data_IF_036177086162
#
_entry.id   IF_036177086162
#
_cell.length_a   1.000
_cell.length_b   1.000
_cell.length_c   1.000
_cell.angle_alpha   90.00
_cell.angle_beta   90.00
_cell.angle_gamma   90.00
#
_symmetry.space_group_name_H-M   'P 1'
#
loop_
_entity.id
_entity.type
_entity.pdbx_description
1 polymer ?
#
# COMPACT_ATOMS: atom_id res chain seq x y z
N UNK A 1 -17.07 33.83 -1.44
CA UNK A 1 -16.17 33.82 -2.21
C UNK A 1 -14.69 32.97 -2.15
N UNK A 2 -14.51 32.28 -1.60
CA UNK A 2 -12.78 32.02 -0.77
C UNK A 2 -12.33 31.60 -2.26
N UNK A 3 -11.22 32.19 -2.60
CA UNK A 3 -10.44 32.18 -3.84
C UNK A 3 -9.62 30.52 -3.67
N UNK A 4 -9.65 30.27 -4.95
CA UNK A 4 -9.28 28.55 -5.70
C UNK A 4 -7.89 28.38 -5.83
N UNK A 5 -6.72 29.52 -5.13
CA UNK A 5 -5.56 29.44 -5.40
C UNK A 5 -4.90 28.12 -4.87
N UNK A 6 -5.32 27.09 -5.11
CA UNK A 6 -4.43 26.01 -4.59
C UNK A 6 -2.81 25.97 -5.49
N UNK A 7 -2.08 25.49 -4.25
CA UNK A 7 -0.40 25.79 -4.45
C UNK A 7 -0.29 25.33 -6.05
N UNK A 8 0.59 25.17 -6.83
CA UNK A 8 0.75 24.78 -8.27
C UNK A 8 1.50 23.58 -7.81
N UNK A 9 1.01 22.69 -9.12
CA UNK A 9 1.84 21.12 -9.09
C UNK A 9 1.37 19.95 -8.15
N UNK A 10 0.55 19.01 -7.88
CA UNK A 10 0.04 18.00 -7.15
C UNK A 10 -0.77 17.35 -7.33
N UNK A 11 -1.12 16.57 -6.85
CA UNK A 11 -2.38 16.14 -6.80
C UNK A 11 -3.21 16.50 -5.56
N UNK A 12 -4.06 16.88 -5.65
CA UNK A 12 -5.04 17.61 -4.56
C UNK A 12 -5.70 16.35 -3.17
N UNK A 13 -4.65 16.86 -1.72
CA UNK A 13 -5.01 16.11 -0.93
C UNK A 13 -6.49 15.47 -1.03
N UNK A 14 -6.37 13.88 -0.32
CA UNK A 14 -7.68 13.91 -0.37
C UNK A 14 -8.65 13.98 0.57
N UNK A 15 -9.77 13.68 0.97
CA UNK A 15 -10.27 14.17 1.73
C UNK A 15 -11.50 12.98 1.95
N UNK A 16 -11.82 12.73 3.56
CA UNK A 16 -12.83 11.66 4.01
C UNK A 16 -12.13 10.44 4.43
N UNK A 17 -12.75 9.16 4.31
CA UNK A 17 -12.21 8.07 4.06
C UNK A 17 -10.92 7.78 3.00
N UNK A 18 -9.75 7.66 3.75
CA UNK A 18 -8.56 7.51 2.67
C UNK A 18 -7.83 6.42 3.23
N UNK A 19 -7.03 5.92 2.43
CA UNK A 19 -5.42 5.00 2.42
C UNK A 19 -4.53 5.86 3.25
N UNK A 20 -3.94 5.33 4.19
CA UNK A 20 -2.51 6.11 4.70
C UNK A 20 -1.59 4.98 4.10
N UNK A 21 -0.51 4.96 3.31
CA UNK A 21 0.77 4.21 3.50
C UNK A 21 2.00 5.37 4.12
N UNK A 22 2.37 4.31 4.62
CA UNK A 22 3.90 4.34 5.26
C UNK A 22 5.04 3.65 4.65
N UNK A 23 6.46 4.28 4.19
CA UNK A 23 7.34 3.36 3.48
C UNK A 23 8.44 3.96 4.83
N UNK A 24 9.60 2.48 4.63
CA UNK A 24 10.70 3.04 5.47
C UNK A 24 11.51 2.06 4.78
N UNK A 25 13.16 2.71 5.06
CA UNK A 25 13.97 2.06 4.08
C UNK A 25 15.10 0.82 5.38
N UNK A 26 14.74 -0.08 4.99
CA UNK A 26 15.21 -1.39 6.02
C UNK A 26 16.93 -1.03 6.08
N UNK A 27 17.41 -1.65 7.30
CA UNK A 27 18.98 -0.99 7.37
C UNK A 27 19.52 -0.38 6.89
N UNK A 28 19.05 0.92 6.92
CA UNK A 28 19.65 2.28 6.68
C UNK A 28 20.46 2.55 7.02
N UNK A 29 20.42 2.82 8.25
CA UNK A 29 21.56 3.55 9.32
C UNK A 29 23.01 2.52 9.12
N UNK A 30 22.65 1.31 8.89
CA UNK A 30 24.13 -0.12 8.67
C UNK A 30 24.64 0.87 7.32
N UNK A 31 23.61 1.15 6.32
CA UNK A 31 24.24 2.02 4.86
C UNK A 31 24.71 3.29 5.31
N UNK A 32 24.34 4.27 6.27
CA UNK A 32 24.75 5.59 6.44
C UNK A 32 26.27 5.21 7.37
N UNK A 33 26.59 4.26 8.41
CA UNK A 33 27.16 4.09 8.24
C UNK A 33 28.50 3.73 7.75
N UNK A 34 28.13 2.84 6.92
CA UNK A 34 29.64 1.93 6.22
C UNK A 34 29.91 3.01 4.88
N UNK A 35 28.72 3.74 4.31
CA UNK A 35 29.15 4.57 3.44
C UNK A 35 28.22 5.58 2.76
N UNK A 36 28.47 6.87 3.20
CA UNK A 36 27.78 8.00 3.64
C UNK A 36 27.26 8.59 2.12
N UNK A 37 28.65 8.18 1.30
CA UNK A 37 28.28 9.06 -0.29
C UNK A 37 27.43 8.14 -0.86
N UNK A 38 27.97 6.77 -1.13
CA UNK A 38 26.46 5.70 -1.31
C UNK A 38 25.47 6.08 -1.15
N UNK A 39 25.33 6.22 0.06
CA UNK A 39 23.31 5.99 0.66
C UNK A 39 23.46 7.75 0.14
N UNK A 40 23.98 8.60 -0.18
CA UNK A 40 22.99 10.08 -0.51
C UNK A 40 22.89 9.76 -1.86
N UNK A 41 23.66 8.90 -2.56
CA UNK A 41 23.35 8.83 -4.02
C UNK A 41 21.83 7.72 -4.21
N UNK A 42 21.88 6.90 -3.22
CA UNK A 42 20.92 6.14 -3.22
C UNK A 42 19.61 6.62 -2.86
N UNK A 43 19.49 7.68 -1.85
CA UNK A 43 18.43 8.30 -1.76
C UNK A 43 17.58 9.39 -2.38
N UNK A 44 18.58 9.87 -3.23
CA UNK A 44 18.17 10.32 -4.27
C UNK A 44 17.27 10.07 -5.23
N UNK A 45 17.69 8.66 -5.98
CA UNK A 45 16.91 7.64 -6.79
C UNK A 45 15.45 7.44 -5.81
N UNK A 46 15.77 7.20 -4.88
CA UNK A 46 14.87 6.47 -3.65
C UNK A 46 13.78 7.52 -3.57
N UNK A 47 13.97 8.31 -3.54
CA UNK A 47 12.89 9.82 -3.21
C UNK A 47 12.57 9.95 -4.53
N UNK A 48 13.42 10.26 -5.28
CA UNK A 48 12.54 10.24 -7.04
C UNK A 48 11.83 9.50 -7.34
N UNK A 49 12.10 8.11 -7.17
CA UNK A 49 11.40 6.54 -7.46
C UNK A 49 10.13 6.39 -6.72
N UNK A 50 9.81 6.92 -5.55
CA UNK A 50 9.11 7.01 -4.61
C UNK A 50 8.03 8.03 -5.13
N UNK A 51 8.81 9.28 -5.06
CA UNK A 51 7.75 10.67 -5.63
C UNK A 51 7.09 10.30 -7.01
N UNK A 52 7.77 9.79 -7.63
CA UNK A 52 7.43 9.81 -9.53
C UNK A 52 5.93 8.63 -9.28
N UNK A 53 6.18 7.46 -8.70
CA UNK A 53 5.53 6.24 -8.07
C UNK A 53 3.82 7.25 -7.60
N UNK A 54 4.10 7.95 -6.36
CA UNK A 54 2.98 8.57 -6.04
C UNK A 54 2.11 9.17 -6.95
N UNK A 55 2.64 10.46 -8.16
CA UNK A 55 2.15 11.28 -8.39
C UNK A 55 1.28 9.86 -9.62
N UNK A 56 1.69 9.01 -10.19
CA UNK A 56 1.69 8.22 -11.21
C UNK A 56 0.11 7.49 -10.63
N UNK A 57 0.01 7.00 -9.33
CA UNK A 57 -0.52 6.41 -8.65
C UNK A 57 -1.58 7.37 -7.82
N UNK A 58 -1.69 8.19 -8.17
CA UNK A 58 -2.82 9.51 -7.61
C UNK A 58 -2.67 9.25 -5.95
N UNK A 59 -1.69 9.48 -5.68
CA UNK A 59 -1.44 9.77 -4.09
C UNK A 59 -0.71 11.26 -3.84
N UNK A 60 -1.44 11.32 -2.78
CA UNK A 60 -1.01 12.89 -1.86
C UNK A 60 0.52 12.16 -1.27
N UNK A 61 1.54 13.22 -1.57
CA UNK A 61 2.69 12.95 -0.53
C UNK A 61 2.32 14.07 0.81
N UNK A 62 2.59 13.57 1.89
CA UNK A 62 2.05 14.37 3.31
C UNK A 62 2.83 14.71 3.77
N UNK A 63 4.21 14.03 3.16
CA UNK A 63 5.60 14.27 4.77
C UNK A 63 6.45 12.95 4.24
N UNK A 64 7.83 13.48 4.39
CA UNK A 64 8.82 12.63 4.48
C UNK A 64 9.10 13.00 5.89
N UNK A 65 9.69 11.56 6.48
CA UNK A 65 10.18 11.57 7.94
C UNK A 65 11.60 10.81 7.84
N UNK A 66 12.41 11.35 7.45
CA UNK A 66 13.90 10.55 7.60
C UNK A 66 13.97 10.01 6.16
N UNK A 67 14.06 8.42 6.03
CA UNK A 67 14.23 7.94 4.80
C UNK A 67 12.78 7.01 4.57
N UNK A 68 12.00 7.35 5.51
CA UNK A 68 10.04 7.29 4.94
C UNK A 68 9.72 7.66 4.71
N UNK A 69 8.25 7.67 3.68
CA UNK A 69 7.31 8.21 3.27
C UNK A 69 5.98 8.29 4.11
N UNK A 70 5.24 9.37 4.21
CA UNK A 70 4.13 9.11 4.80
C UNK A 70 2.93 9.89 3.49
N UNK A 71 2.30 9.00 2.97
CA UNK A 71 1.50 8.94 1.32
C UNK A 71 -0.02 8.59 1.64
N UNK A 72 -0.65 9.50 1.14
CA UNK A 72 -2.40 9.67 1.29
C UNK A 72 -3.05 8.93 0.06
N UNK A 73 -4.20 8.29 -0.05
CA UNK A 73 -4.64 7.84 -1.17
C UNK A 73 -6.14 7.59 -0.81
N UNK A 74 -6.83 8.34 -2.17
CA UNK A 74 -8.16 8.38 -2.09
C UNK A 74 -8.90 7.23 -2.01
N UNK A 75 -8.32 6.24 -2.73
CA UNK A 75 -8.54 4.40 -2.98
C UNK A 75 -7.72 3.25 -2.31
N UNK A 76 -8.51 2.20 -1.98
CA UNK A 76 -7.25 1.17 -1.14
C UNK A 76 -6.35 0.87 -2.80
N UNK A 77 -7.03 0.72 -3.87
CA UNK A 77 -6.74 0.01 -5.13
C UNK A 77 -5.63 0.95 -5.28
N UNK A 78 -5.17 2.30 -5.44
CA UNK A 78 -4.08 3.27 -5.45
C UNK A 78 -3.11 3.08 -4.45
N UNK A 79 -3.23 2.50 -3.71
CA UNK A 79 -2.53 2.58 -2.70
C UNK A 79 -1.92 1.18 -3.01
N UNK A 80 -2.82 0.09 -2.87
CA UNK A 80 -1.97 -1.60 -3.32
C UNK A 80 -1.17 -1.37 -4.20
N UNK A 81 -1.52 -0.36 -5.40
CA UNK A 81 -1.25 -0.36 -7.14
C UNK A 81 0.49 -0.01 -6.59
N UNK A 82 0.65 1.38 -6.35
CA UNK A 82 1.50 2.24 -5.60
C UNK A 82 2.11 1.04 -4.96
N UNK A 83 2.33 0.59 -3.51
CA UNK A 83 3.20 -0.26 -3.31
C UNK A 83 3.75 -1.72 -3.88
N UNK A 84 3.05 -2.12 -4.81
CA UNK A 84 2.94 -2.92 -5.92
C UNK A 84 4.54 -2.52 -7.04
N UNK A 85 3.78 -1.18 -7.63
CA UNK A 85 4.79 -0.58 -8.36
C UNK A 85 6.47 -0.70 -7.79
N UNK A 86 6.28 0.39 -6.64
CA UNK A 86 8.03 0.45 -5.49
C UNK A 86 8.28 -0.94 -6.05
N UNK A 87 7.57 -1.85 -4.89
CA UNK A 87 8.57 -3.38 -5.20
C UNK A 87 9.12 -3.71 -6.44
N UNK A 88 8.69 -3.39 -7.26
CA UNK A 88 9.05 -3.68 -8.95
C UNK A 88 9.99 -2.89 -8.65
N UNK A 89 9.78 -1.52 -9.46
CA UNK A 89 10.52 -0.44 -9.44
C UNK A 89 11.80 -0.33 -9.04
N UNK A 90 12.01 -0.89 -7.51
CA UNK A 90 13.41 -0.64 -7.21
C UNK A 90 14.11 -1.61 -7.59
N UNK A 91 14.13 -2.77 -8.18
CA UNK A 91 14.45 -3.73 -8.71
C UNK A 91 15.53 -3.31 -10.15
N UNK A 92 14.74 -2.71 -10.68
CA UNK A 92 15.67 -1.86 -12.34
C UNK A 92 16.25 -0.53 -12.14
N UNK A 93 16.08 -0.04 -10.49
CA UNK A 93 16.72 1.09 -10.91
C UNK A 93 18.79 0.97 -10.59
N UNK A 94 18.80 2.03 -11.12
CA UNK A 94 20.13 2.02 -11.71
C UNK A 94 21.19 2.56 -10.28
N UNK A 95 20.79 1.95 -9.30
CA UNK A 95 22.06 1.76 -7.90
C UNK A 95 23.24 2.06 -7.63
N UNK A 96 24.12 2.97 -7.16
CA UNK A 96 25.02 3.52 -7.48
C UNK A 96 25.91 2.00 -6.88
N UNK A 97 26.92 1.53 -7.75
CA UNK A 97 27.49 0.19 -7.63
C UNK A 97 28.61 0.25 -5.97
N UNK A 98 28.80 1.01 -5.60
CA UNK A 98 28.99 1.44 -4.14
C UNK A 98 28.12 0.83 -3.39
N UNK A 99 26.42 0.75 -2.84
CA UNK A 99 25.60 0.36 -2.71
C UNK A 99 25.67 -1.61 -2.91
N UNK A 100 25.09 -1.43 -4.19
CA UNK A 100 25.38 -3.27 -4.33
C UNK A 100 26.39 -3.89 -3.52
N UNK A 101 27.33 -3.62 -3.82
CA UNK A 101 28.71 -4.37 -2.71
C UNK A 101 28.66 -3.99 -1.20
N UNK A 102 27.63 -3.42 -0.89
CA UNK A 102 27.21 -3.55 0.60
C UNK A 102 26.37 -4.61 0.66
N UNK A 103 26.78 -5.32 2.03
CA UNK A 103 25.41 -6.69 2.06
C UNK A 103 24.27 -6.18 2.08
N UNK A 104 23.98 -5.22 2.85
CA UNK A 104 22.11 -4.33 2.72
C UNK A 104 21.54 -4.29 1.64
N UNK A 105 22.44 -3.86 0.32
CA UNK A 105 22.21 -3.62 -0.85
C UNK A 105 22.44 -3.97 -1.94
N UNK A 106 22.65 -5.52 -1.59
CA UNK A 106 23.64 -6.42 -2.56
C UNK A 106 22.21 -7.38 -3.32
N UNK A 107 22.68 -7.72 -4.17
CA UNK A 107 21.43 -8.64 -5.32
C UNK A 107 21.35 -9.59 -4.94
N UNK A 108 19.95 -10.50 -4.68
CA UNK A 108 19.96 -11.86 -4.11
C UNK A 108 19.13 -12.04 -4.87
N UNK A 109 19.17 -13.81 -5.36
CA UNK A 109 18.45 -14.10 -6.17
C UNK A 109 17.47 -15.54 -5.60
N UNK A 110 16.72 -15.71 -5.96
CA UNK A 110 15.84 -17.46 -5.62
C UNK A 110 17.11 -18.39 -6.03
N UNK A 111 16.94 -20.00 -6.10
CA UNK A 111 17.09 -20.86 -6.29
C UNK A 111 17.18 -21.05 -7.98
N UNK A 112 16.38 -20.55 -8.71
CA UNK A 112 15.99 -20.67 -10.35
C UNK A 112 16.82 -19.56 -10.92
N UNK A 113 17.56 -18.45 -10.08
CA UNK A 113 18.83 -17.25 -10.52
C UNK A 113 17.23 -16.24 -10.59
N UNK A 114 16.16 -15.85 -10.24
CA UNK A 114 15.18 -14.14 -10.52
C UNK A 114 15.70 -13.57 -9.24
N UNK A 115 15.35 -12.41 -9.38
CA UNK A 115 16.52 -11.55 -8.66
C UNK A 115 15.09 -11.31 -7.50
N UNK A 116 15.34 -11.42 -6.09
CA UNK A 116 14.30 -11.09 -4.91
C UNK A 116 14.68 -9.35 -4.73
N UNK A 117 15.92 -9.10 -4.76
CA UNK A 117 16.39 -8.01 -3.93
C UNK A 117 17.18 -7.25 -4.67
N UNK A 118 17.50 -5.87 -4.88
CA UNK A 118 18.43 -5.42 -4.90
C UNK A 118 18.36 -3.54 -5.08
N UNK A 119 19.38 -3.46 -4.28
CA UNK A 119 19.57 -2.01 -3.86
C UNK A 119 18.78 -1.75 -2.38
N UNK A 120 18.59 -0.52 -1.90
CA UNK A 120 17.54 -0.32 -1.24
C UNK A 120 16.05 -1.70 -1.08
N UNK A 121 16.22 -1.50 0.37
CA UNK A 121 14.87 -2.72 0.20
C UNK A 121 14.19 -1.50 1.18
N UNK A 122 12.55 -1.98 0.25
CA UNK A 122 11.82 -1.25 1.08
C UNK A 122 10.83 -1.75 1.90
N UNK A 123 10.22 -1.36 2.89
CA UNK A 123 8.98 -1.72 3.55
C UNK A 123 7.83 -1.16 3.75
N UNK A 124 6.63 -1.30 3.45
CA UNK A 124 5.53 -0.44 3.73
C UNK A 124 4.55 -1.04 4.33
N UNK A 125 3.56 -0.05 4.95
CA UNK A 125 2.09 -0.62 5.47
C UNK A 125 1.30 0.20 5.17
N UNK A 126 -0.07 -0.14 5.21
CA UNK A 126 -1.24 0.42 4.26
C UNK A 126 -2.35 0.22 5.32
N UNK A 127 -3.11 1.33 5.63
CA UNK A 127 -4.09 0.96 6.47
C UNK A 127 -5.32 2.29 5.48
N UNK A 128 -6.66 1.79 5.67
CA UNK A 128 -7.72 2.58 5.41
C UNK A 128 -8.50 3.08 6.60
N UNK A 129 -9.07 4.23 6.71
CA UNK A 129 -10.20 4.82 7.20
C UNK A 129 -10.13 6.74 7.12
N UNK A 130 -10.96 6.81 8.31
CA UNK A 130 -11.17 8.46 8.21
C UNK A 130 -9.92 9.00 9.28
N UNK A 131 -9.22 10.07 8.45
CA UNK A 131 -8.49 10.60 9.61
C UNK A 131 -8.86 12.15 9.66
N UNK A 132 -8.52 12.39 11.04
CA UNK A 132 -8.29 14.20 11.24
C UNK A 132 -7.65 15.00 9.71
N UNK A 133 -7.73 15.51 9.35
CA UNK A 133 -7.61 16.20 7.78
C UNK A 133 -7.09 17.57 8.27
N UNK A 134 -5.91 17.72 8.71
CA UNK A 134 -5.85 19.75 8.97
C UNK A 134 -4.79 20.28 8.31
N UNK A 135 -5.38 21.15 7.56
CA UNK A 135 -4.39 22.14 6.94
C UNK A 135 -3.62 22.47 7.54
N UNK A 136 -2.26 22.96 6.96
CA UNK A 136 -0.99 23.71 7.94
C UNK A 136 -0.86 24.82 7.09
N UNK A 137 -1.18 26.28 7.15
CA UNK A 137 -1.23 27.34 6.49
C UNK A 137 0.23 27.71 6.37
N UNK A 138 1.63 27.03 6.78
CA UNK A 138 2.87 27.40 6.44
C UNK A 138 3.46 26.59 5.78
N UNK A 139 3.28 25.26 5.48
CA UNK A 139 3.87 24.64 4.54
C UNK A 139 2.78 24.75 3.15
N UNK A 140 2.04 25.07 3.28
CA UNK A 140 0.59 24.76 2.32
C UNK A 140 0.20 23.72 1.90
N UNK A 141 0.42 23.08 2.91
CA UNK A 141 0.20 21.27 3.06
C UNK A 141 -0.93 20.74 3.67
N UNK A 142 -1.64 19.57 3.49
CA UNK A 142 -2.58 19.36 4.42
C UNK A 142 -2.04 17.94 4.91
N UNK A 143 -2.35 17.97 6.53
CA UNK A 143 -1.56 17.04 7.66
C UNK A 143 -2.36 16.13 7.63
N UNK A 144 -2.35 14.54 8.08
CA UNK A 144 -3.56 13.98 8.31
C UNK A 144 -3.41 13.26 9.83
N UNK A 145 -4.33 13.13 10.68
CA UNK A 145 -3.78 13.18 11.76
C UNK A 145 -5.08 11.85 12.56
N UNK A 146 -4.71 11.44 14.12
CA UNK A 146 -5.67 10.33 14.62
C UNK A 146 -4.94 8.89 14.04
N UNK A 147 -5.73 7.71 14.94
CA UNK A 147 -6.02 6.63 14.91
C UNK A 147 -5.72 5.46 13.35
N UNK A 148 -6.45 6.01 12.28
CA UNK A 148 -5.74 5.90 11.40
C UNK A 148 -4.69 5.61 10.58
N UNK A 149 -3.57 6.89 11.15
CA UNK A 149 -2.42 6.88 10.67
C UNK A 149 -1.56 6.74 11.97
N UNK A 150 -1.74 6.72 13.21
CA UNK A 150 -1.05 6.16 14.36
C UNK A 150 -0.80 3.97 13.89
N UNK A 151 -1.89 3.59 13.50
CA UNK A 151 -2.27 2.46 13.16
C UNK A 151 -1.24 2.27 11.92
N UNK A 152 -1.52 3.04 10.94
CA UNK A 152 -0.42 2.79 9.52
C UNK A 152 1.26 2.88 10.10
N UNK A 153 1.36 4.00 10.76
CA UNK A 153 3.13 4.18 11.26
C UNK A 153 3.33 3.12 12.13
N UNK A 154 2.93 2.30 12.51
CA UNK A 154 3.07 1.41 13.59
C UNK A 154 3.18 -0.45 12.90
N UNK A 155 2.27 -0.54 11.78
CA UNK A 155 2.21 -1.59 11.24
C UNK A 155 3.57 -1.90 10.03
N UNK A 156 3.94 -0.86 9.64
CA UNK A 156 5.36 -0.69 9.13
C UNK A 156 6.56 -1.03 9.92
N UNK A 157 6.27 -0.95 11.57
CA UNK A 157 7.60 -1.18 12.07
C UNK A 157 7.77 -2.90 12.33
N UNK A 158 6.65 -3.79 12.55
CA UNK A 158 6.45 -5.08 12.51
C UNK A 158 6.85 -5.37 10.65
N UNK A 159 7.10 -4.45 9.79
CA UNK A 159 7.40 -5.20 8.72
C UNK A 159 8.68 -5.34 8.23
N UNK A 160 8.41 -6.53 7.20
CA UNK A 160 10.48 -6.87 6.84
C UNK A 160 10.79 -6.34 5.41
N UNK A 161 11.68 -6.12 5.07
CA UNK A 161 12.33 -5.76 3.62
C UNK A 161 11.93 -6.61 1.87
N UNK A 162 10.75 -5.48 1.37
CA UNK A 162 9.90 -5.64 0.48
C UNK A 162 8.85 -6.21 1.21
N UNK A 163 8.19 -6.40 1.79
CA UNK A 163 7.21 -7.08 2.67
C UNK A 163 5.72 -5.58 2.34
N UNK A 164 4.57 -5.43 1.89
CA UNK A 164 3.69 -4.89 1.89
C UNK A 164 2.36 -5.48 3.01
N UNK A 165 2.64 -4.71 3.93
CA UNK A 165 1.74 -4.80 5.19
C UNK A 165 0.39 -4.35 5.37
N UNK A 166 -0.36 -4.58 5.53
CA UNK A 166 -2.22 -4.51 5.40
C UNK A 166 -3.08 -4.63 6.71
N UNK A 167 -3.78 -3.85 7.18
CA UNK A 167 -4.70 -4.49 8.22
C UNK A 167 -5.80 -5.22 7.71
N UNK A 168 -6.78 -5.36 8.16
CA UNK A 168 -8.10 -6.27 7.68
C UNK A 168 -8.94 -5.15 7.40
N UNK A 169 -9.51 -3.88 7.87
CA UNK A 169 -9.63 -2.49 7.33
C UNK A 169 -9.15 -2.24 5.92
N UNK A 170 -7.90 -2.36 5.53
CA UNK A 170 -7.63 -1.80 4.20
C UNK A 170 -8.34 -2.91 3.38
N UNK A 171 -7.97 -4.46 3.62
CA UNK A 171 -8.44 -5.54 2.71
C UNK A 171 -9.96 -5.53 2.43
N UNK A 172 -11.16 -5.03 3.59
CA UNK A 172 -12.02 -4.82 3.13
C UNK A 172 -12.36 -3.95 2.46
N UNK A 173 -11.91 -3.25 2.54
CA UNK A 173 -12.13 -1.50 1.36
C UNK A 173 -11.92 -2.21 0.22
N UNK A 174 -10.48 -2.70 -0.32
CA UNK A 174 -9.94 -2.84 -1.21
C UNK A 174 -10.58 -4.21 -1.86
N UNK A 175 -11.65 -5.62 -1.22
CA UNK A 175 -12.58 -5.82 -1.70
C UNK A 175 -13.74 -5.63 -2.27
N UNK A 176 -14.12 -4.25 -1.36
CA UNK A 176 -15.06 -3.81 -2.34
C UNK A 176 -14.88 -2.27 -3.11
N UNK A 177 -13.88 -2.19 -3.76
CA UNK A 177 -13.64 -1.79 -4.68
C UNK A 177 -13.10 -2.45 -5.82
N UNK A 178 -12.89 -3.64 -5.88
CA UNK A 178 -12.47 -4.20 -6.77
C UNK A 178 -13.91 -5.53 -7.12
N UNK A 179 -14.67 -5.22 -6.19
CA UNK A 179 -16.38 -5.72 -6.56
C UNK A 179 -16.73 -4.42 -7.45
N UNK A 180 -17.11 -3.58 -7.16
CA UNK A 180 -17.53 -2.12 -7.90
C UNK A 180 -17.33 -1.81 -9.47
N UNK A 181 -15.83 -2.13 -8.95
CA UNK A 181 -14.92 -2.30 -10.39
C UNK A 181 -15.42 -3.30 -11.60
N UNK A 182 -16.15 -4.48 -11.30
CA UNK A 182 -16.44 -5.75 -11.66
C UNK A 182 -17.97 -5.40 -12.12
N UNK A 183 -18.63 -4.94 -11.07
CA UNK A 183 -19.81 -4.83 -11.70
C UNK A 183 -20.20 -3.53 -12.55
N UNK A 184 -19.10 -2.59 -12.81
CA UNK A 184 -19.59 -1.03 -13.61
C UNK A 184 -19.14 -1.90 -14.94
N UNK A 185 -17.98 -2.97 -15.00
CA UNK A 185 -18.06 -3.39 -16.56
C UNK A 185 -19.08 -4.16 -17.43
N UNK A 186 -20.01 -4.96 -16.03
CA UNK A 186 -20.61 -6.01 -16.54
C UNK A 186 -22.02 -4.87 -17.10
N UNK A 187 -21.85 -3.96 -16.39
CA UNK A 187 -23.36 -2.68 -16.93
C UNK A 187 -22.65 -2.18 -18.65
N UNK A 188 -21.71 -1.54 -18.69
CA UNK A 188 -21.50 -1.33 -19.86
C UNK A 188 -21.41 -2.24 -20.93
N UNK A 189 -20.49 -3.44 -20.19
CA UNK A 189 -20.59 -4.56 -21.48
C UNK A 189 -22.04 -5.29 -21.51
N UNK A 190 -23.35 -5.19 -20.94
CA UNK A 190 -24.36 -5.47 -21.35
C UNK A 190 -25.28 -3.93 -21.93
N UNK A 191 -24.79 -2.36 -21.42
CA UNK A 191 -25.50 -1.78 -22.01
C UNK A 191 -24.68 -1.48 -23.77
N UNK A 192 -24.55 -1.72 -23.83
CA UNK A 192 -23.33 -2.07 -24.88
C UNK A 192 -24.24 -3.04 -26.11
N UNK A 193 -24.88 -4.01 -25.53
CA UNK A 193 -25.63 -4.93 -26.52
C UNK A 193 -27.16 -5.03 -26.20
N UNK A 194 -27.49 -4.02 -25.48
CA UNK A 194 -28.45 -3.29 -25.37
C UNK A 194 -29.28 -2.07 -26.20
N UNK A 195 -27.33 -1.50 -27.31
CA UNK A 195 -28.14 -0.45 -27.78
C UNK A 195 -28.78 -0.99 -29.06
N UNK A 196 -29.01 -2.18 -29.46
CA UNK A 196 -29.72 -2.68 -30.54
C UNK A 196 -31.39 -3.12 -30.80
N UNK A 197 -32.31 -2.52 -29.40
CA UNK A 197 -33.64 -2.90 -29.47
C UNK A 197 -33.81 -1.76 -28.55
N UNK A 198 -34.91 -0.17 -29.08
CA UNK A 198 -35.46 0.13 -28.62
C UNK A 198 -36.85 -0.03 -27.94
N UNK A 199 -37.64 0.45 -26.78
CA UNK A 199 -38.68 0.86 -26.26
C UNK A 199 -39.48 0.32 -25.19
N UNK A 200 -40.09 1.28 -24.40
CA UNK A 200 -40.12 1.99 -23.04
C UNK A 200 -41.37 0.86 -22.44
N UNK A 201 -41.20 1.34 -20.60
CA UNK A 201 -42.59 1.00 -19.87
C UNK A 201 -41.94 0.43 -18.66
N UNK A 202 -42.34 0.76 -16.96
CA UNK A 202 -43.29 1.29 -16.66
C UNK A 202 -42.37 0.90 -15.01
N UNK A 203 -42.65 2.57 -13.90
CA UNK A 203 -43.25 2.50 -12.67
C UNK A 203 -43.36 1.41 -11.89
N UNK A 204 -42.65 1.99 -10.51
CA UNK A 204 -43.47 1.52 -8.81
C UNK A 204 -42.13 0.54 -8.45
N UNK A 205 -41.64 0.18 -7.40
CA UNK A 205 -42.12 0.93 -5.93
C UNK A 205 -40.81 0.88 -5.14
N UNK A 206 -41.19 2.37 -4.15
CA UNK A 206 -40.60 2.16 -2.17
C UNK A 206 -40.74 1.13 -1.38
N UNK A 207 -39.47 0.88 -1.29
CA UNK A 207 -39.81 0.48 0.46
C UNK A 207 -38.26 0.37 1.48
N UNK A 208 -37.98 1.49 2.20
CA UNK A 208 -36.99 1.23 3.50
C UNK A 208 -36.57 0.75 4.22
N UNK A 209 -35.06 0.71 4.21
CA UNK A 209 -34.06 1.08 5.42
C UNK A 209 -34.73 -0.08 6.28
N UNK A 210 -33.56 -0.47 6.54
CA UNK A 210 -33.48 -1.17 8.23
C UNK A 210 -31.63 -1.40 8.63
N UNK A 211 -30.88 -0.41 9.29
CA UNK A 211 -29.82 -0.31 9.65
C UNK A 211 -29.59 -1.45 11.08
N UNK A 212 -29.00 -2.71 10.27
CA UNK A 212 -27.91 -3.17 11.70
C UNK A 212 -26.80 -2.84 10.88
N UNK A 213 -26.19 -2.67 12.16
CA UNK A 213 -24.33 -2.55 12.53
C UNK A 213 -23.79 -4.27 12.59
N UNK A 214 -23.42 -4.57 11.35
CA UNK A 214 -22.88 -6.05 11.47
C UNK A 214 -21.63 -5.68 11.21
N UNK A 215 -20.68 -5.93 11.93
CA UNK A 215 -19.43 -5.89 11.35
C UNK A 215 -18.90 -6.56 10.27
N UNK A 216 -18.10 -5.95 9.52
CA UNK A 216 -17.95 -6.51 7.97
C UNK A 216 -17.53 -7.97 8.01
N UNK A 217 -18.29 -8.46 7.47
CA UNK A 217 -17.66 -10.00 7.03
C UNK A 217 -16.37 -9.87 6.67
N UNK A 218 -15.25 -11.36 7.21
CA UNK A 218 -14.14 -11.33 7.36
C UNK A 218 -13.38 -10.89 5.56
N UNK A 219 -12.89 -10.37 5.53
CA UNK A 219 -12.53 -10.69 3.96
C UNK A 219 -12.45 -11.67 3.13
N UNK A 220 -12.53 -11.69 2.33
CA UNK A 220 -12.54 -12.87 1.38
C UNK A 220 -11.59 -13.34 0.35
N UNK A 221 -10.27 -13.49 0.79
CA UNK A 221 -9.23 -13.87 0.14
C UNK A 221 -8.90 -14.46 -1.20
N UNK A 222 -10.22 -15.00 -1.45
CA UNK A 222 -10.59 -15.97 -2.65
C UNK A 222 -10.44 -14.93 -3.99
N UNK A 223 -11.25 -14.01 -3.41
CA UNK A 223 -12.17 -12.87 -4.28
C UNK A 223 -10.71 -11.30 -4.89
N UNK A 224 -10.02 -11.47 -3.77
CA UNK A 224 -8.51 -10.80 -3.34
C UNK A 224 -7.69 -11.52 -4.73
N UNK A 225 -7.83 -12.34 -5.26
CA UNK A 225 -6.67 -12.92 -6.20
C UNK A 225 -6.82 -12.40 -7.47
N UNK A 226 -5.94 -11.09 -8.05
CA UNK A 226 -6.11 -10.78 -9.39
C UNK A 226 -5.98 -12.10 -9.97
N UNK A 227 -7.36 -12.37 -10.81
CA UNK A 227 -6.79 -13.19 -12.21
C UNK A 227 -6.70 -12.57 -13.36
N UNK A 228 -5.47 -13.58 -14.25
CA UNK A 228 -5.39 -12.51 -15.64
C UNK A 228 -6.21 -12.00 -16.49
N UNK A 229 -7.73 -12.23 -15.58
CA UNK A 229 -8.61 -11.57 -16.60
C UNK A 229 -9.55 -10.25 -16.07
N UNK A 230 -8.85 -10.09 -15.21
CA UNK A 230 -9.41 -8.42 -14.38
C UNK A 230 -8.45 -7.58 -14.68
N UNK A 231 -9.20 -6.73 -16.22
CA UNK A 231 -8.89 -5.88 -16.72
C UNK A 231 -9.74 -4.87 -15.49
N UNK A 232 -8.88 -3.59 -15.21
CA UNK A 232 -9.24 -2.34 -14.85
C UNK A 232 -9.08 -1.79 -13.53
N UNK A 233 -8.55 -2.69 -12.42
CA UNK A 233 -8.07 -2.82 -10.68
C UNK A 233 -6.68 -2.44 -10.20
N UNK A 234 -6.17 -3.51 -10.72
CA UNK A 234 -4.28 -3.73 -10.57
C UNK A 234 -4.06 -3.66 -11.81
N UNK A 235 -3.20 -3.11 -12.51
CA UNK A 235 -2.48 -3.73 -13.14
C UNK A 235 -1.32 -4.92 -13.17
N UNK A 236 -1.28 -5.23 -11.60
CA UNK A 236 -0.26 -6.42 -11.16
C UNK A 236 -0.97 -7.47 -11.14
N UNK A 237 -0.48 -8.27 -11.32
CA UNK A 237 -1.47 -9.63 -10.48
C UNK A 237 -0.35 -10.01 -8.46
N UNK A 238 -1.56 -9.97 -7.73
CA UNK A 238 -0.75 -10.37 -6.20
C UNK A 238 -1.55 -11.53 -5.66
N UNK A 239 -0.66 -12.06 -4.10
CA UNK A 239 -1.46 -12.84 -3.69
C UNK A 239 -1.34 -11.98 -2.27
N UNK A 240 -2.31 -12.37 -1.39
CA UNK A 240 -2.72 -12.19 0.37
C UNK A 240 -2.27 -13.20 1.07
N UNK A 241 -1.38 -12.71 2.27
CA UNK A 241 -1.46 -14.03 3.47
C UNK A 241 -1.55 -13.07 4.63
N UNK A 242 -1.65 -14.67 5.30
CA UNK A 242 -2.43 -13.73 7.19
C UNK A 242 -0.80 -13.61 7.58
N UNK A 243 -0.45 -12.42 8.16
CA UNK A 243 0.66 -12.37 8.90
C UNK A 243 0.42 -13.11 10.56
N UNK A 244 -0.68 -12.30 11.06
CA UNK A 244 -1.22 -13.11 11.73
C UNK A 244 -1.87 -12.01 13.03
N UNK A 245 -1.76 -11.62 14.16
CA UNK A 245 -2.32 -10.74 15.39
C UNK A 245 -1.42 -10.62 15.77
N UNK A 246 -1.06 -8.99 16.08
CA UNK A 246 -0.01 -8.35 16.54
C UNK A 246 -0.86 -7.16 17.58
N UNK A 247 0.30 -7.38 18.71
CA UNK A 247 -0.16 -6.25 19.77
C UNK A 247 0.47 -5.10 19.38
N UNK A 248 0.11 -4.18 19.73
CA UNK A 248 0.71 -2.91 19.43
C UNK A 248 0.89 -1.64 20.94
N UNK A 249 1.66 -1.16 21.26
CA UNK A 249 1.46 -0.81 22.49
C UNK A 249 0.60 1.12 22.19
N UNK A 250 -0.39 1.09 22.21
CA UNK A 250 -1.25 2.56 22.41
C UNK A 250 -2.59 2.03 21.31
N UNK A 251 -2.75 0.67 20.96
CA UNK A 251 -4.06 0.25 20.31
C UNK A 251 -4.34 -0.75 21.70
N UNK A 252 -6.14 -0.41 21.80
CA UNK A 252 -6.57 -1.48 23.05
C UNK A 252 -6.54 -2.63 22.31
N UNK A 253 -6.56 -2.86 20.96
CA UNK A 253 -7.05 -4.50 20.54
C UNK A 253 -5.62 -4.91 20.07
N UNK A 254 -5.63 -6.30 19.44
CA UNK A 254 -4.78 -7.10 18.67
C UNK A 254 -5.22 -6.52 17.39
N UNK A 255 -4.04 -6.32 16.56
CA UNK A 255 -4.47 -6.00 14.78
C UNK A 255 -4.48 -7.50 14.16
N UNK A 256 -5.14 -7.65 13.43
CA UNK A 256 -4.73 -8.48 12.51
C UNK A 256 -4.21 -7.98 11.05
N UNK A 257 -3.16 -8.55 10.96
CA UNK A 257 -2.33 -7.97 9.76
C UNK A 257 -2.08 -8.73 9.04
N UNK A 258 -2.17 -8.63 7.19
CA UNK A 258 -1.71 -9.41 6.09
C UNK A 258 -0.73 -8.86 5.51
N UNK A 259 -0.28 -9.43 5.05
CA UNK A 259 0.88 -8.75 3.83
C UNK A 259 0.62 -9.35 1.98
N UNK A 260 0.90 -8.34 1.40
CA UNK A 260 0.32 -8.59 -0.14
C UNK A 260 1.86 -8.73 -0.73
N UNK A 261 1.73 -9.80 -1.64
CA UNK A 261 2.93 -10.33 -2.51
C UNK A 261 3.00 -10.28 -3.66
N UNK A 262 3.64 -9.18 -4.74
CA UNK A 262 4.04 -9.56 -6.08
C UNK A 262 4.03 -10.70 -6.53
N UNK A 263 3.01 -11.15 -7.48
CA UNK A 263 3.45 -12.88 -7.85
C UNK A 263 4.63 -13.02 -8.90
N UNK A 264 5.21 -11.45 -9.49
CA UNK A 264 6.61 -11.57 -9.78
C UNK A 264 7.42 -11.58 -8.83
N UNK A 265 7.11 -11.42 -7.44
CA UNK A 265 8.11 -11.58 -6.61
C UNK A 265 8.10 -12.62 -4.94
N UNK A 266 7.32 -13.59 -5.75
CA UNK A 266 6.55 -14.81 -4.79
C UNK A 266 7.83 -15.42 -3.77
N UNK A 267 9.00 -15.45 -4.91
CA UNK A 267 10.14 -16.20 -3.83
C UNK A 267 10.67 -15.58 -2.71
N UNK A 268 10.11 -14.11 -2.25
CA UNK A 268 10.53 -13.52 -1.16
C UNK A 268 9.74 -14.35 -0.26
N UNK A 269 8.64 -14.62 -0.31
CA UNK A 269 7.98 -15.82 0.89
C UNK A 269 9.00 -16.82 1.44
N UNK A 270 9.61 -17.13 0.91
CA UNK A 270 10.61 -18.26 1.18
C UNK A 270 11.84 -17.38 1.88
N UNK A 271 12.29 -16.51 1.11
CA UNK A 271 13.05 -15.55 2.19
C UNK A 271 12.61 -14.92 3.48
N UNK A 272 11.54 -14.62 3.68
CA UNK A 272 10.93 -14.20 4.81
C UNK A 272 10.88 -15.12 5.79
N UNK A 273 10.39 -16.36 5.84
CA UNK A 273 10.07 -17.48 6.18
C UNK A 273 11.82 -17.82 6.79
N UNK A 274 12.77 -17.78 5.90
CA UNK A 274 13.79 -17.93 6.51
C UNK A 274 14.59 -16.92 7.32
N UNK A 275 13.96 -15.52 7.38
CA UNK A 275 14.35 -14.16 8.17
C UNK A 275 13.93 -14.34 9.31
N UNK A 276 12.29 -15.25 9.39
CA UNK A 276 11.59 -15.20 10.20
C UNK A 276 12.24 -16.11 11.67
N UNK A 277 13.17 -16.66 11.70
CA UNK A 277 13.78 -17.56 12.70
C UNK A 277 15.19 -17.57 13.55
N UNK A 278 15.20 -15.75 13.33
CA UNK A 278 16.02 -14.29 13.99
C UNK A 278 15.40 -13.77 14.86
N UNK A 279 15.60 -14.10 16.23
CA UNK A 279 15.09 -13.79 17.45
C UNK A 279 15.63 -12.14 17.64
N UNK A 280 14.36 -10.96 17.88
CA UNK A 280 14.67 -9.86 18.02
C UNK A 280 13.73 -9.11 18.74
N UNK A 281 12.05 -9.05 18.13
CA UNK A 281 11.59 -8.65 18.12
C UNK A 281 10.89 -8.95 19.20
N UNK A 282 11.50 -8.49 20.31
CA UNK A 282 9.92 -8.15 21.89
C UNK A 282 9.08 -7.99 21.68
N UNK A 283 8.12 -8.86 21.15
CA UNK A 283 6.52 -9.17 20.79
C UNK A 283 6.50 -10.42 21.63
N UNK A 284 5.81 -10.30 22.80
CA UNK A 284 5.42 -11.67 22.85
C UNK A 284 4.40 -12.23 21.75
N UNK A 285 5.05 -13.10 20.90
CA UNK A 285 4.21 -13.88 20.16
C UNK A 285 4.07 -15.32 20.97
N UNK A 286 2.93 -14.99 21.36
CA UNK A 286 2.53 -16.35 21.86
C UNK A 286 1.71 -17.02 20.75
N UNK A 287 2.25 -18.25 20.07
CA UNK A 287 1.67 -18.86 19.36
C UNK A 287 1.13 -20.08 20.03
N UNK A 288 -0.27 -19.53 20.06
CA UNK A 288 -1.30 -21.04 20.84
C UNK A 288 -1.31 -22.23 19.53
#
# INVERSE_FOLDING_TARGET
>A
MVSNDLPARGIPPPVGPISIVFTDIVKSTNIWEKDTNAMISAMQLHDDTVRSLTLSNNGYEVKQNGDGFMIAFPTATSAVQFCLDVQEKLLDEEWPKALLKLAPGQETTDDKGHVLFRGLQLRMSAHWGEPVSKWNEVIQRMDYLGPVVNRAARFVQVTEGGQIVVSEDFLAQLQREMQQGTDRNDEESSSQRSRSQSQPLSSGNSTNTSTGQESPPLPDLSILRSEAGQQNVTTQTFQIRELGNYEFQGLDDPQKLYFIVPRSLEGRVEHWHQVMHVTGVKGNVKTD
#
